data_IF_667630660683
#
_entry.id   IF_667630660683
#
_cell.length_a   1.000
_cell.length_b   1.000
_cell.length_c   1.000
_cell.angle_alpha   90.00
_cell.angle_beta   90.00
_cell.angle_gamma   90.00
#
_symmetry.space_group_name_H-M   'P 1'
#
loop_
_entity.id
_entity.type
_entity.pdbx_description
1 polymer ?
#
# COMPACT_ATOMS: atom_id res chain seq x y z
N UNK A 1 17.89 -10.96 7.70
CA UNK A 1 17.18 -10.77 6.60
C UNK A 1 17.29 -9.72 5.74
N UNK A 2 16.87 -9.72 3.96
CA UNK A 2 17.36 -9.06 3.58
C UNK A 2 16.92 -7.61 3.91
N UNK A 3 18.22 -6.45 3.34
CA UNK A 3 17.78 -4.70 3.02
C UNK A 3 16.90 -4.30 2.24
N UNK A 4 16.66 -2.75 2.97
CA UNK A 4 15.90 -2.38 1.93
C UNK A 4 16.49 -2.11 0.23
N UNK A 5 17.17 -2.46 0.69
CA UNK A 5 18.21 -1.86 -0.70
C UNK A 5 17.47 -3.17 -1.29
N UNK A 6 17.99 -4.05 -0.58
CA UNK A 6 18.00 -6.14 -1.91
C UNK A 6 16.64 -6.34 -2.31
N UNK A 7 15.33 -5.33 -1.05
CA UNK A 7 14.25 -5.49 -1.41
C UNK A 7 13.75 -4.38 -2.51
N UNK A 8 14.76 -3.08 -2.88
CA UNK A 8 14.33 -2.35 -4.22
C UNK A 8 14.51 -2.59 -5.10
N UNK A 9 15.68 -3.21 -5.59
CA UNK A 9 16.51 -4.17 -6.26
C UNK A 9 15.12 -5.48 -6.99
N UNK A 10 15.17 -6.46 -5.83
CA UNK A 10 13.95 -7.06 -6.67
C UNK A 10 12.67 -6.72 -6.68
N UNK A 11 11.84 -5.27 -6.14
CA UNK A 11 10.91 -4.12 -6.71
C UNK A 11 11.16 -3.95 -8.60
N UNK A 12 12.77 -3.68 -8.41
CA UNK A 12 12.87 -3.11 -9.81
C UNK A 12 13.29 -3.98 -10.83
N UNK A 13 13.65 -5.26 -10.37
CA UNK A 13 13.72 -6.35 -11.24
C UNK A 13 12.54 -6.62 -11.76
N UNK A 14 11.46 -6.63 -11.17
CA UNK A 14 9.71 -7.41 -11.14
C UNK A 14 8.91 -6.28 -11.81
N UNK A 15 8.96 -5.16 -11.27
CA UNK A 15 8.12 -4.13 -11.97
C UNK A 15 8.57 -3.23 -12.85
N UNK A 16 8.24 -2.79 -13.74
CA UNK A 16 8.79 -2.16 -14.76
C UNK A 16 8.21 -0.44 -14.62
N UNK A 17 6.67 -0.75 -14.58
CA UNK A 17 5.95 0.68 -14.12
C UNK A 17 6.28 1.58 -12.97
N UNK A 18 6.30 2.34 -13.15
CA UNK A 18 6.80 3.64 -12.56
C UNK A 18 5.45 3.82 -11.26
N UNK A 19 4.75 3.77 -12.02
CA UNK A 19 3.27 4.19 -11.22
C UNK A 19 3.39 3.42 -9.94
N UNK A 20 3.45 1.95 -10.34
CA UNK A 20 3.28 0.78 -9.56
C UNK A 20 4.63 0.74 -8.02
N UNK A 21 5.96 1.41 -9.09
CA UNK A 21 7.02 1.60 -8.07
C UNK A 21 6.41 2.81 -7.02
N UNK A 22 5.44 3.60 -7.18
CA UNK A 22 5.95 4.65 -6.42
C UNK A 22 4.04 3.90 -5.69
N UNK A 23 3.38 3.51 -5.95
CA UNK A 23 2.25 2.82 -5.53
C UNK A 23 3.09 2.27 -4.27
N UNK A 24 3.72 1.29 -4.33
CA UNK A 24 4.58 0.33 -2.93
C UNK A 24 5.56 1.68 -2.31
N UNK A 25 5.99 2.56 -2.75
CA UNK A 25 6.78 3.43 -2.06
C UNK A 25 5.91 4.48 -1.06
N UNK A 26 4.19 4.70 -1.62
CA UNK A 26 3.14 5.52 -1.00
C UNK A 26 2.61 4.55 0.37
N UNK A 27 2.64 2.95 -0.01
CA UNK A 27 2.19 2.13 0.66
C UNK A 27 3.21 1.74 2.00
N UNK A 28 4.59 1.74 1.74
CA UNK A 28 5.69 1.72 2.54
C UNK A 28 5.55 3.08 3.24
N UNK A 29 5.67 3.96 2.86
CA UNK A 29 5.24 5.23 3.89
C UNK A 29 4.31 5.54 4.90
N UNK A 30 3.04 5.21 4.43
CA UNK A 30 1.54 4.95 5.25
C UNK A 30 1.66 3.65 6.19
N UNK A 31 2.30 2.77 5.56
CA UNK A 31 2.32 1.93 7.21
C UNK A 31 3.99 1.93 8.35
N UNK A 32 4.58 2.53 7.59
CA UNK A 32 5.52 3.01 8.51
C UNK A 32 5.37 3.92 9.61
N UNK A 33 4.39 4.80 9.17
CA UNK A 33 3.89 5.51 10.27
C UNK A 33 3.28 4.84 10.97
N UNK A 34 2.24 3.81 10.66
CA UNK A 34 1.28 2.72 11.26
C UNK A 34 2.23 2.43 12.34
N UNK A 35 3.79 2.07 12.36
CA UNK A 35 4.22 1.70 12.91
C UNK A 35 4.96 2.06 13.90
N UNK A 36 5.35 3.35 13.33
CA UNK A 36 5.78 4.14 14.59
C UNK A 36 4.63 4.88 15.64
N UNK A 37 3.29 4.48 15.45
CA UNK A 37 2.55 4.89 15.87
C UNK A 37 2.14 4.07 17.17
N UNK A 38 2.25 2.37 16.64
CA UNK A 38 1.99 1.50 17.22
C UNK A 38 3.47 0.88 18.49
N UNK A 39 4.95 1.99 18.24
CA UNK A 39 5.93 1.34 18.51
C UNK A 39 6.59 -0.02 18.02
N UNK A 40 6.01 -0.75 17.21
CA UNK A 40 6.44 -1.65 15.92
C UNK A 40 8.00 -1.68 15.33
N UNK A 41 8.30 -2.67 15.10
CA UNK A 41 9.61 -2.92 14.32
C UNK A 41 9.29 -1.94 12.51
N UNK A 42 9.32 -0.49 12.61
CA UNK A 42 9.26 0.15 11.63
C UNK A 42 10.12 0.40 10.13
N UNK A 43 11.53 -0.91 10.00
CA UNK A 43 11.84 -1.24 9.13
C UNK A 43 11.28 -2.33 8.73
N UNK A 44 10.75 -3.83 9.82
CA UNK A 44 10.16 -4.97 9.13
C UNK A 44 8.91 -4.67 8.32
N UNK A 45 8.07 -3.48 9.19
CA UNK A 45 6.85 -3.05 8.57
C UNK A 45 6.93 -2.41 6.81
N UNK A 46 7.54 -1.06 7.15
CA UNK A 46 8.06 -0.80 5.68
C UNK A 46 8.56 -1.57 4.79
N UNK A 47 9.41 -2.89 5.53
CA UNK A 47 9.99 -3.74 4.07
C UNK A 47 9.16 -4.85 3.63
N UNK A 48 8.04 -5.30 4.39
CA UNK A 48 6.79 -5.64 4.25
C UNK A 48 5.92 -5.23 3.15
N UNK A 49 5.31 -3.40 3.12
CA UNK A 49 4.92 -2.93 2.72
C UNK A 49 5.31 -2.68 1.27
N UNK A 50 6.85 -2.04 1.25
CA UNK A 50 7.51 -1.95 0.09
C UNK A 50 7.47 -3.58 -1.16
N UNK A 51 7.50 -4.48 -0.37
CA UNK A 51 7.50 -6.09 -1.13
C UNK A 51 6.01 -6.52 -1.46
N UNK A 52 5.05 -5.84 -0.91
CA UNK A 52 3.64 -6.36 -0.95
C UNK A 52 2.85 -6.68 -2.68
N UNK A 53 3.34 -6.19 -3.31
CA UNK A 53 2.66 -5.82 -5.22
C UNK A 53 4.07 -6.02 -5.71
N UNK A 54 5.56 -6.49 -6.04
CA UNK A 54 6.24 -6.44 -6.62
C UNK A 54 6.04 -7.16 -7.54
N UNK A 55 4.93 -8.76 -7.93
CA UNK A 55 5.19 -9.38 -8.52
C UNK A 55 3.77 -9.22 -9.64
N UNK A 56 3.00 -8.23 -9.33
CA UNK A 56 1.65 -7.95 -9.55
C UNK A 56 2.04 -7.57 -11.32
N UNK A 57 2.81 -6.67 -11.76
CA UNK A 57 2.92 -6.67 -13.44
C UNK A 57 3.34 -7.69 -14.26
N UNK A 58 4.03 -8.82 -13.37
CA UNK A 58 4.07 -9.96 -14.36
C UNK A 58 3.41 -11.21 -13.93
N UNK A 59 2.57 -11.46 -12.89
CA UNK A 59 1.52 -11.97 -12.52
C UNK A 59 0.24 -11.54 -12.06
N UNK A 60 -0.51 -10.55 -12.94
CA UNK A 60 -1.67 -9.88 -12.46
C UNK A 60 -2.82 -10.66 -12.09
N UNK A 61 -3.82 -10.74 -10.56
CA UNK A 61 -4.91 -11.69 -10.27
C UNK A 61 -5.98 -11.22 -11.38
N UNK A 62 -6.08 -11.88 -12.34
CA UNK A 62 -6.85 -11.71 -13.40
C UNK A 62 -8.36 -12.64 -13.15
N UNK A 63 -8.02 -13.52 -12.63
CA UNK A 63 -8.81 -14.71 -12.42
C UNK A 63 -9.07 -14.87 -11.10
N UNK A 64 -7.62 -13.87 -9.78
CA UNK A 64 -8.04 -14.09 -8.24
C UNK A 64 -7.59 -15.55 -7.67
N UNK A 65 -6.87 -16.19 -8.69
CA UNK A 65 -6.08 -17.59 -8.37
C UNK A 65 -4.97 -17.35 -6.97
N UNK A 66 -5.47 -17.97 -5.91
CA UNK A 66 -5.25 -17.73 -4.94
C UNK A 66 -3.58 -18.79 -4.82
N UNK A 67 -3.45 -19.09 -5.82
CA UNK A 67 -2.37 -19.86 -5.62
C UNK A 67 -1.24 -20.01 -7.11
N UNK A 68 -1.35 -18.77 -8.30
CA UNK A 68 -0.92 -19.28 -9.70
C UNK A 68 -0.95 -17.65 -9.92
N UNK A 69 -1.35 -16.65 -9.26
CA UNK A 69 -1.41 -15.21 -9.50
C UNK A 69 -0.62 -13.95 -8.60
N UNK A 70 -0.35 -12.95 -8.50
CA UNK A 70 -0.41 -11.76 -7.16
C UNK A 70 -1.25 -12.30 -6.27
N UNK A 71 -0.80 -12.21 -4.68
CA UNK A 71 0.52 -12.23 -3.88
C UNK A 71 1.30 -13.59 -3.78
N UNK A 72 1.04 -14.99 -4.91
CA UNK A 72 0.98 -16.18 -4.13
C UNK A 72 2.60 -16.22 -5.09
N UNK A 73 2.70 -16.08 -6.15
CA UNK A 73 3.96 -16.15 -6.90
C UNK A 73 5.03 -14.87 -6.18
N UNK A 74 4.84 -14.05 -6.19
CA UNK A 74 5.71 -12.74 -5.12
C UNK A 74 5.87 -13.93 -3.64
N UNK A 75 5.21 -14.68 -2.80
CA UNK A 75 5.36 -15.18 -1.84
C UNK A 75 6.31 -16.37 -2.08
N UNK A 76 6.12 -17.17 -3.11
CA UNK A 76 7.35 -18.50 -3.43
C UNK A 76 8.69 -17.75 -3.67
N UNK A 77 8.53 -16.54 -4.61
CA UNK A 77 9.81 -15.62 -4.91
C UNK A 77 10.62 -15.58 -3.95
N UNK A 78 9.69 -14.75 -2.37
CA UNK A 78 10.63 -14.64 -1.29
C UNK A 78 10.60 -15.73 -0.55
N UNK A 79 9.88 -16.70 -0.49
CA UNK A 79 10.55 -17.67 0.39
C UNK A 79 12.02 -18.54 -0.44
N UNK A 80 12.22 -18.59 -1.35
CA UNK A 80 13.68 -18.61 -1.81
C UNK A 80 14.65 -18.28 -2.16
N UNK A 81 14.46 -16.55 -1.59
CA UNK A 81 15.37 -16.05 -1.18
C UNK A 81 15.33 -15.34 0.38
N UNK A 82 14.70 -16.39 1.28
CA UNK A 82 14.58 -16.49 2.47
C UNK A 82 14.36 -15.22 3.56
N UNK A 83 13.26 -14.68 3.11
CA UNK A 83 11.96 -14.08 3.95
C UNK A 83 11.32 -14.81 4.51
N UNK A 84 11.09 -13.46 5.66
CA UNK A 84 10.19 -14.79 6.95
C UNK A 84 9.32 -14.83 6.40
N UNK A 85 8.85 -16.01 7.05
CA UNK A 85 6.94 -16.80 6.74
C UNK A 85 5.86 -15.21 7.27
N UNK A 86 6.51 -14.47 8.43
CA UNK A 86 6.14 -13.53 8.75
C UNK A 86 5.05 -12.64 8.03
N UNK A 87 6.72 -12.03 7.15
CA UNK A 87 6.52 -11.25 6.14
C UNK A 87 5.66 -11.33 4.89
N UNK A 88 5.64 -12.99 4.45
CA UNK A 88 5.11 -13.82 3.64
C UNK A 88 3.24 -13.33 4.21
N UNK A 89 3.56 -14.16 5.13
CA UNK A 89 1.89 -14.24 5.57
C UNK A 89 0.95 -13.07 5.46
N UNK A 90 2.23 -11.96 5.64
CA UNK A 90 1.00 -10.62 5.42
C UNK A 90 0.74 -10.05 4.60
N UNK A 91 1.99 -10.26 3.31
CA UNK A 91 1.66 -10.15 2.06
C UNK A 91 0.68 -10.91 1.65
N UNK A 92 0.64 -12.10 1.71
CA UNK A 92 -0.67 -13.08 1.44
C UNK A 92 -1.73 -12.69 1.64
N UNK A 93 -1.59 -12.36 3.03
CA UNK A 93 -3.49 -11.20 3.34
C UNK A 93 -3.63 -10.27 3.15
N UNK A 94 -3.48 -9.51 2.57
CA UNK A 94 -3.58 -8.33 1.90
C UNK A 94 -4.95 -8.69 0.93
N UNK A 95 -4.59 -9.86 0.30
CA UNK A 95 -5.59 -9.86 -0.91
C UNK A 95 -6.29 -11.15 -0.06
N UNK A 96 -7.94 -10.56 -0.09
CA UNK A 96 -9.24 -11.56 0.27
C UNK A 96 -8.66 -13.07 -0.09
N UNK A 97 -8.96 -12.77 -1.89
CA UNK A 97 -9.14 -14.18 -2.25
C UNK A 97 -8.03 -15.22 -1.96
N UNK A 98 -6.45 -14.68 -1.50
CA UNK A 98 -5.74 -15.80 -0.70
C UNK A 98 -6.57 -16.45 0.45
N UNK A 99 -7.59 -16.40 0.90
CA UNK A 99 -8.26 -16.79 1.86
C UNK A 99 -7.18 -17.36 3.26
N UNK A 100 -6.25 -16.12 3.18
CA UNK A 100 -5.31 -15.90 4.37
C UNK A 100 -5.95 -14.83 5.41
N UNK A 101 -6.30 -15.40 6.77
CA UNK A 101 -7.01 -14.10 7.47
C UNK A 101 -6.21 -13.40 8.13
N UNK A 102 -6.57 -12.17 8.34
CA UNK A 102 -5.48 -11.43 8.90
C UNK A 102 -5.95 -11.24 10.53
N UNK A 103 -4.50 -11.30 11.12
CA UNK A 103 -4.81 -11.87 12.48
C UNK A 103 -3.64 -10.73 13.23
N UNK A 104 -2.76 -9.96 12.68
CA UNK A 104 -1.51 -9.06 13.37
C UNK A 104 -2.18 -7.44 12.92
N UNK A 105 -1.40 -6.76 13.38
CA UNK A 105 -1.33 -5.47 13.39
C UNK A 105 -0.58 -5.26 11.89
N UNK A 106 0.06 -5.89 11.78
CA UNK A 106 0.92 -5.63 10.33
C UNK A 106 -0.09 -5.78 9.29
N UNK A 107 -0.26 -7.26 9.68
CA UNK A 107 -1.59 -7.68 8.15
C UNK A 107 -2.73 -6.72 8.21
N UNK A 108 -3.48 -6.04 8.92
CA UNK A 108 -4.42 -5.12 8.90
C UNK A 108 -3.97 -4.14 8.73
N UNK A 109 -2.52 -3.55 9.05
CA UNK A 109 -2.01 -1.87 8.77
C UNK A 109 -2.01 -2.18 6.97
N UNK A 110 -1.17 -3.22 6.69
CA UNK A 110 -0.86 -3.16 4.89
C UNK A 110 -2.52 -3.12 4.26
N UNK A 111 -3.18 -4.21 4.85
CA UNK A 111 -4.63 -4.27 4.20
C UNK A 111 -5.37 -2.82 3.93
N UNK A 112 -4.65 -1.91 5.07
CA UNK A 112 -5.51 -1.12 5.01
C UNK A 112 -4.80 0.42 4.16
N UNK A 113 -4.21 0.37 4.41
CA UNK A 113 -2.85 1.33 3.71
C UNK A 113 -3.45 1.36 2.35
N UNK A 114 -3.36 -0.41 1.25
CA UNK A 114 -2.94 -0.40 0.48
C UNK A 114 -4.07 0.42 -0.89
N UNK A 115 -5.14 0.22 -0.55
CA UNK A 115 -5.89 0.73 -1.71
C UNK A 115 -6.23 1.84 -1.02
N UNK A 116 -5.83 2.42 0.68
CA UNK A 116 -6.29 4.18 0.34
C UNK A 116 -4.78 4.99 -0.14
N UNK A 117 -3.64 4.47 -0.34
CA UNK A 117 -2.41 4.98 -0.68
C UNK A 117 -2.57 5.56 -2.25
N UNK A 118 -3.00 4.15 -2.91
CA UNK A 118 -3.56 4.42 -4.18
C UNK A 118 -4.54 5.30 -4.82
N UNK A 119 -5.97 5.08 -3.65
CA UNK A 119 -6.52 6.49 -3.83
C UNK A 119 -6.41 7.80 -3.56
N UNK A 120 -5.79 8.02 -2.19
CA UNK A 120 -4.85 9.57 -2.19
C UNK A 120 -3.80 10.10 -3.50
N UNK A 121 -3.41 8.81 -4.02
CA UNK A 121 -2.52 9.35 -5.44
C UNK A 121 -3.19 10.19 -6.62
N UNK A 122 -4.74 9.33 -6.71
CA UNK A 122 -5.76 9.47 -7.63
C UNK A 122 -6.24 11.01 -7.37
N UNK A 123 -6.42 11.17 -6.13
CA UNK A 123 -6.49 12.34 -5.57
C UNK A 123 -6.08 13.51 -5.83
N UNK A 124 -4.55 13.68 -5.38
CA UNK A 124 -3.46 14.17 -5.56
C UNK A 124 -3.25 14.67 -7.55
N UNK A 125 -3.29 13.97 -8.06
CA UNK A 125 -2.99 14.20 -9.41
C UNK A 125 -4.35 14.75 -10.09
N UNK A 126 -5.53 14.48 -9.45
CA UNK A 126 -6.36 15.37 -10.34
C UNK A 126 -6.86 16.96 -9.58
N UNK A 127 -5.78 17.51 -8.58
CA UNK A 127 -5.71 18.52 -7.59
C UNK A 127 -5.24 20.33 -8.98
N UNK A 128 -5.34 21.36 -8.53
CA UNK A 128 -5.17 22.15 -9.81
C UNK A 128 -3.45 21.86 -9.49
N UNK A 129 -2.73 21.85 -8.47
CA UNK A 129 -1.53 21.60 -7.57
C UNK A 129 -0.61 20.58 -7.69
N UNK A 130 -1.55 19.64 -8.62
CA UNK A 130 -1.12 18.09 -8.39
C UNK A 130 -0.12 17.61 -7.35
N UNK A 131 -0.44 18.29 -5.94
CA UNK A 131 -0.01 18.14 -5.07
C UNK A 131 -0.43 17.54 -4.13
N UNK A 132 0.25 16.82 -3.08
CA UNK A 132 -0.30 15.80 -1.48
C UNK A 132 -0.72 16.91 -0.44
N UNK A 133 0.94 17.71 -0.61
CA UNK A 133 1.03 18.36 0.01
C UNK A 133 -0.41 19.66 0.54
N UNK A 134 -1.26 20.24 -0.51
CA UNK A 134 -2.65 20.79 -0.05
C UNK A 134 -3.61 20.00 -0.33
N UNK A 135 -3.85 18.38 -0.28
CA UNK A 135 -4.91 17.21 0.02
C UNK A 135 -5.40 17.25 1.23
N UNK A 136 -6.87 17.70 1.65
CA UNK A 136 -7.63 17.72 2.63
C UNK A 136 -8.25 16.28 2.63
N UNK A 137 -8.31 16.11 3.86
CA UNK A 137 -9.20 14.69 4.53
C UNK A 137 -10.87 14.92 3.54
N UNK A 138 -11.17 16.07 4.13
CA UNK A 138 -12.74 16.45 3.28
C UNK A 138 -12.61 16.31 1.64
N UNK A 139 -11.47 16.88 0.74
CA UNK A 139 -11.62 16.61 -0.45
C UNK A 139 -11.50 14.97 -0.58
N UNK A 140 -10.97 14.14 -0.12
CA UNK A 140 -10.37 12.66 -0.27
C UNK A 140 -12.09 12.00 -0.03
N UNK A 141 -12.50 12.48 0.85
CA UNK A 141 -14.13 11.96 1.59
C UNK A 141 -15.30 12.64 0.64
N UNK A 142 -14.89 13.78 -0.26
CA UNK A 142 -15.76 13.58 -0.99
C UNK A 142 -16.04 13.16 -2.34
N UNK A 143 -14.42 12.85 -2.97
CA UNK A 143 -14.13 11.67 -3.68
C UNK A 143 -14.44 10.37 -3.58
N UNK A 144 -14.37 9.74 -2.49
CA UNK A 144 -14.65 8.72 -2.21
C UNK A 144 -16.38 8.53 -2.54
N UNK A 145 -17.31 9.49 -2.66
CA UNK A 145 -18.83 9.27 -2.96
C UNK A 145 -18.72 9.30 -4.62
N UNK A 146 -18.06 9.89 -5.17
CA UNK A 146 -17.87 9.66 -6.73
C UNK A 146 -17.35 7.85 -7.21
N UNK A 147 -18.59 7.77 -7.58
CA UNK A 147 -18.67 6.28 -7.96
C UNK A 147 -17.36 6.20 -9.71
N UNK A 148 -17.50 7.52 -10.31
CA UNK A 148 -16.41 7.08 -11.45
C UNK A 148 -15.19 7.78 -11.21
N UNK A 149 -15.12 8.06 -10.34
CA UNK A 149 -13.61 8.61 -9.89
C UNK A 149 -12.70 7.45 -9.34
N UNK A 150 -11.57 7.28 -9.89
CA UNK A 150 -10.69 6.03 -9.45
C UNK A 150 -11.23 4.63 -9.23
N UNK A 151 -12.22 4.24 -10.56
CA UNK A 151 -13.01 2.90 -10.00
C UNK A 151 -12.60 1.87 -10.06
N UNK A 152 -11.26 1.50 -10.20
CA UNK A 152 -10.34 0.22 -9.81
C UNK A 152 -10.05 0.55 -8.37
N UNK A 153 -10.31 1.83 -7.70
CA UNK A 153 -9.78 1.43 -6.27
C UNK A 153 -11.18 1.17 -5.49
N UNK A 154 -10.93 -0.02 -4.33
CA UNK A 154 -12.41 -0.24 -4.08
C UNK A 154 -12.16 0.55 -2.46
N UNK A 155 -13.37 1.12 -2.37
CA UNK A 155 -13.98 1.96 -1.40
C UNK A 155 -14.48 1.41 0.01
N UNK A 156 -15.01 0.28 -0.64
CA UNK A 156 -15.01 -0.82 0.44
C UNK A 156 -13.68 -1.35 1.37
N UNK A 157 -13.04 -1.61 0.61
CA UNK A 157 -11.75 -1.64 1.30
C UNK A 157 -11.03 -0.92 2.43
N UNK A 158 -11.32 0.38 1.74
CA UNK A 158 -10.53 1.45 2.40
C UNK A 158 -11.48 1.70 3.95
N UNK A 159 -12.62 1.49 3.33
CA UNK A 159 -13.59 1.33 5.15
C UNK A 159 -13.35 0.28 5.82
N UNK A 160 -13.43 -0.89 4.97
CA UNK A 160 -13.10 -2.18 5.84
C UNK A 160 -11.86 -1.98 7.23
N UNK A 161 -10.46 -1.57 6.35
CA UNK A 161 -9.82 -1.13 6.61
C UNK A 161 -9.51 -0.23 7.56
N UNK A 162 -10.15 0.66 7.81
CA UNK A 162 -10.27 1.55 9.08
C UNK A 162 -10.81 1.21 10.10
N UNK A 163 -12.21 0.50 9.67
CA UNK A 163 -12.78 -0.38 10.95
C UNK A 163 -12.36 -1.55 11.60
N UNK A 164 -10.85 -2.10 10.24
CA UNK A 164 -10.41 -3.01 11.29
C UNK A 164 -8.80 -2.73 12.00
N UNK A 165 -8.50 -1.51 11.68
CA UNK A 165 -7.68 -0.89 12.70
C UNK A 165 -8.48 -0.31 13.72
N UNK A 166 -9.55 0.08 13.50
CA UNK A 166 -10.03 0.88 14.87
C UNK A 166 -9.98 2.05 15.34
N UNK A 167 -9.49 2.66 13.91
CA UNK A 167 -9.74 3.98 13.49
C UNK A 167 -11.20 4.76 13.11
N UNK A 168 -11.16 5.95 12.97
CA UNK A 168 -12.14 6.41 12.10
C UNK A 168 -11.59 6.71 10.50
N UNK A 169 -12.35 6.89 9.43
CA UNK A 169 -11.90 7.06 8.69
C UNK A 169 -11.18 8.23 8.27
N UNK A 170 -11.62 9.28 8.72
CA UNK A 170 -11.36 10.68 8.88
C UNK A 170 -9.71 11.04 9.49
N UNK A 171 -9.25 9.47 10.48
CA UNK A 171 -8.36 9.52 10.68
C UNK A 171 -7.18 8.79 10.22
N UNK A 172 -7.31 7.83 9.87
CA UNK A 172 -6.99 7.04 8.65
C UNK A 172 -6.44 7.61 7.67
N UNK A 173 -7.43 8.53 6.90
CA UNK A 173 -7.02 9.02 5.69
C UNK A 173 -6.12 10.43 6.18
N UNK A 174 -6.33 11.09 7.29
CA UNK A 174 -5.16 11.76 7.64
C UNK A 174 -3.90 11.39 8.26
N UNK A 175 -3.46 10.25 8.73
CA UNK A 175 -2.16 9.54 8.89
C UNK A 175 -1.53 9.25 7.55
N UNK A 176 -2.33 8.92 6.53
CA UNK A 176 -1.69 8.68 5.40
C UNK A 176 -1.22 9.47 4.68
N UNK A 177 -2.34 10.79 4.32
CA UNK A 177 -2.07 12.05 3.50
C UNK A 177 -0.70 12.50 4.43
N UNK A 178 -0.60 12.58 5.58
CA UNK A 178 0.38 13.19 6.64
C UNK A 178 2.18 12.27 5.87
N UNK A 179 1.99 11.08 6.15
CA UNK A 179 2.50 9.51 5.93
C UNK A 179 3.32 9.89 4.32
N UNK A 180 2.38 10.06 3.46
CA UNK A 180 2.69 10.30 1.83
C UNK A 180 3.42 12.23 1.74
N UNK A 181 3.17 13.08 2.18
CA UNK A 181 3.57 14.34 2.54
C UNK A 181 4.96 14.34 2.87
N UNK A 182 5.40 13.67 3.79
CA UNK A 182 7.08 13.50 4.10
C UNK A 182 7.86 12.61 3.24
N UNK A 183 7.06 11.94 2.10
CA UNK A 183 7.63 11.31 0.99
C UNK A 183 7.40 11.97 -0.54
N UNK A 184 6.55 13.56 -0.06
CA UNK A 184 5.63 13.95 -1.76
C UNK A 184 7.12 13.78 -3.07
N UNK A 185 8.10 14.32 -3.00
CA UNK A 185 9.35 14.17 -3.98
C UNK A 185 9.72 12.68 -4.92
N UNK A 186 9.91 11.91 -3.85
CA UNK A 186 9.79 10.94 -4.18
C UNK A 186 8.93 10.39 -5.05
N UNK A 187 7.51 10.23 -4.73
CA UNK A 187 6.36 10.15 -4.98
C UNK A 187 5.65 10.90 -6.18
N UNK A 188 6.04 11.93 -6.60
CA UNK A 188 6.26 12.93 -7.59
C UNK A 188 5.02 13.23 -7.23
N UNK A 189 4.41 13.67 -5.92
CA UNK A 189 3.39 14.46 -5.21
C UNK A 189 4.00 15.57 -4.86
N UNK A 190 4.88 16.49 -5.02
CA UNK A 190 5.44 17.55 -4.74
C UNK A 190 4.76 18.77 -5.65
N UNK A 191 4.07 18.40 -6.37
CA UNK A 191 3.13 19.10 -7.32
C UNK A 191 4.09 20.05 -8.27
N UNK A 192 3.69 21.00 -9.32
CA UNK A 192 4.45 21.86 -10.26
C UNK A 192 4.85 22.72 -9.25
N UNK A 193 6.24 23.29 -9.35
CA UNK A 193 6.80 24.13 -8.90
C UNK A 193 6.28 25.71 -10.55
#
# INVERSE_FOLDING_TARGET
MPSREDAWKLVCEYTQSESLRKHMLAVEACVRAYARKAGADEEFWGLTALLHDFDYEKWPNEVHAPDKEHPAEGARILRDQGYSEELIRAILSHADYCHVPRQSPLEHTLFACDELAGFLTACAYVRPSKSILDLEVSSVKKRMKDKAFARAVSREDITKGAVELGVSLDEHIATCIAAMREQADVLGLGGRL
#
